data_IF_881650777959
#
_entry.id   IF_881650777959
#
_cell.length_a   1.000
_cell.length_b   1.000
_cell.length_c   1.000
_cell.angle_alpha   90.00
_cell.angle_beta   90.00
_cell.angle_gamma   90.00
#
_symmetry.space_group_name_H-M   'P 1'
#
loop_
_entity.id
_entity.type
_entity.pdbx_description
1 polymer ?
#
# COMPACT_ATOMS: atom_id res chain seq x y z
N UNK A 1 5.72 -42.13 32.92
CA UNK A 1 4.90 -43.10 32.70
C UNK A 1 4.66 -43.08 31.18
N UNK A 2 4.55 -43.48 29.64
CA UNK A 2 5.62 -43.35 29.08
C UNK A 2 5.67 -43.32 27.88
N UNK A 3 6.77 -42.78 27.03
CA UNK A 3 7.91 -43.00 26.42
C UNK A 3 7.06 -43.36 25.25
N UNK A 4 7.94 -42.47 24.09
CA UNK A 4 8.25 -42.94 22.87
C UNK A 4 7.29 -42.48 21.41
N UNK A 5 7.35 -42.38 20.35
CA UNK A 5 9.13 -41.34 20.31
C UNK A 5 8.75 -40.30 18.92
N UNK A 6 10.23 -39.57 19.46
CA UNK A 6 10.83 -39.04 18.10
C UNK A 6 10.71 -39.54 17.14
N UNK A 7 10.57 -39.34 15.93
CA UNK A 7 10.80 -39.48 14.75
C UNK A 7 9.85 -39.27 13.55
N UNK A 8 9.41 -37.57 13.55
CA UNK A 8 9.00 -37.04 12.16
C UNK A 8 9.69 -35.46 12.35
N UNK A 9 10.98 -35.24 12.90
CA UNK A 9 11.54 -34.45 11.99
C UNK A 9 12.83 -35.38 11.26
N UNK A 10 13.19 -34.87 10.00
CA UNK A 10 13.94 -35.03 9.05
C UNK A 10 13.49 -36.16 8.32
N UNK A 11 12.80 -35.87 6.78
CA UNK A 11 13.25 -36.86 5.90
C UNK A 11 12.42 -35.84 4.40
N UNK A 12 12.63 -34.78 4.31
CA UNK A 12 12.56 -34.35 2.92
C UNK A 12 13.60 -33.14 2.29
N UNK A 13 14.92 -33.82 2.98
CA UNK A 13 16.15 -33.58 1.75
C UNK A 13 16.03 -34.44 1.14
N UNK A 14 15.10 -34.35 -0.46
CA UNK A 14 15.49 -35.05 -1.47
C UNK A 14 16.59 -34.23 -2.46
N UNK A 15 17.40 -34.20 -2.23
CA UNK A 15 18.83 -33.73 -3.58
C UNK A 15 18.92 -35.15 -3.78
N UNK A 16 18.92 -35.41 -5.38
CA UNK A 16 19.69 -36.09 -6.33
C UNK A 16 18.37 -36.67 -7.77
N UNK A 17 18.73 -36.14 -8.67
CA UNK A 17 19.70 -36.66 -9.23
C UNK A 17 20.28 -35.56 -10.65
N UNK A 18 21.45 -35.42 -10.96
CA UNK A 18 22.13 -35.63 -12.33
C UNK A 18 23.34 -35.25 -12.14
N UNK A 19 24.24 -36.37 -12.19
CA UNK A 19 25.66 -36.95 -12.39
C UNK A 19 25.65 -36.65 -14.38
N UNK A 20 25.89 -35.50 -15.06
CA UNK A 20 26.24 -35.91 -16.30
C UNK A 20 27.45 -34.60 -15.66
N UNK A 21 28.68 -35.23 -16.13
CA UNK A 21 29.99 -34.53 -16.33
C UNK A 21 30.96 -35.45 -17.44
N UNK A 22 30.71 -35.10 -18.75
CA UNK A 22 31.95 -35.25 -19.68
C UNK A 22 32.00 -33.56 -20.88
N UNK A 23 32.78 -33.72 -21.30
CA UNK A 23 33.52 -32.65 -21.37
C UNK A 23 33.48 -31.92 -23.38
N UNK A 24 33.49 -30.82 -23.35
CA UNK A 24 34.57 -29.70 -24.50
C UNK A 24 34.13 -29.57 -25.67
N UNK A 25 34.04 -28.11 -25.81
CA UNK A 25 34.20 -27.28 -26.43
C UNK A 25 33.47 -27.42 -28.21
N UNK A 26 32.75 -26.34 -29.06
CA UNK A 26 33.28 -24.98 -28.60
C UNK A 26 31.93 -24.05 -29.67
N UNK A 27 31.81 -22.72 -29.69
CA UNK A 27 30.90 -21.68 -30.24
C UNK A 27 30.88 -22.37 -31.38
N UNK A 28 29.36 -22.26 -32.13
CA UNK A 28 28.85 -22.64 -33.09
C UNK A 28 27.78 -21.25 -33.41
N UNK A 29 28.11 -20.00 -34.04
CA UNK A 29 27.28 -19.25 -34.14
C UNK A 29 25.93 -19.91 -35.47
N UNK A 30 24.83 -20.01 -34.75
CA UNK A 30 23.49 -20.20 -35.69
C UNK A 30 22.26 -18.93 -35.82
N UNK A 31 22.47 -18.23 -36.92
CA UNK A 31 21.57 -16.71 -36.53
C UNK A 31 20.09 -17.75 -36.32
N UNK A 32 19.31 -17.22 -35.75
CA UNK A 32 17.56 -17.84 -35.85
C UNK A 32 16.72 -16.09 -35.07
N UNK A 33 16.12 -16.02 -36.27
CA UNK A 33 14.82 -14.99 -36.06
C UNK A 33 14.55 -14.13 -34.27
N UNK A 34 14.30 -12.97 -34.56
CA UNK A 34 13.74 -11.90 -34.14
C UNK A 34 12.65 -12.63 -33.45
N UNK A 35 12.79 -13.56 -31.94
CA UNK A 35 11.53 -13.91 -30.88
C UNK A 35 10.92 -12.94 -30.49
N UNK A 36 9.24 -12.54 -30.91
CA UNK A 36 8.72 -11.42 -30.43
C UNK A 36 8.50 -11.33 -29.08
N UNK A 37 8.96 -10.67 -28.55
CA UNK A 37 8.76 -10.77 -26.94
C UNK A 37 7.63 -10.19 -26.20
N UNK A 38 6.55 -11.28 -25.48
CA UNK A 38 5.20 -10.78 -24.78
C UNK A 38 5.40 -9.57 -24.08
N UNK A 39 4.79 -8.78 -24.32
CA UNK A 39 4.32 -7.43 -24.37
C UNK A 39 3.82 -8.16 -22.55
N UNK A 40 4.22 -7.38 -21.84
CA UNK A 40 4.15 -7.46 -20.42
C UNK A 40 2.65 -6.48 -19.87
N UNK A 41 1.68 -6.68 -19.34
CA UNK A 41 0.35 -6.10 -19.09
C UNK A 41 1.14 -4.72 -17.76
N UNK A 42 0.62 -3.79 -18.72
CA UNK A 42 1.04 -2.33 -18.26
C UNK A 42 0.59 -2.27 -17.05
N UNK A 43 0.74 -2.54 -15.70
CA UNK A 43 0.05 -2.56 -14.77
C UNK A 43 -0.44 -1.11 -14.67
N UNK A 44 -1.69 -0.40 -14.55
CA UNK A 44 -1.63 1.18 -14.90
C UNK A 44 -2.20 1.29 -13.09
N UNK A 45 -0.64 2.18 -12.37
CA UNK A 45 -1.04 2.05 -11.28
C UNK A 45 -2.58 3.68 -11.04
N UNK A 46 -3.05 3.62 -10.25
CA UNK A 46 -3.90 4.38 -9.88
C UNK A 46 -3.62 5.62 -9.50
N UNK A 47 -3.67 6.89 -10.20
CA UNK A 47 -2.91 7.81 -9.36
C UNK A 47 -3.51 8.36 -7.90
N UNK A 48 -2.24 8.74 -7.16
CA UNK A 48 -2.19 9.31 -5.83
C UNK A 48 -3.62 10.10 -5.68
N UNK A 49 -4.13 9.41 -4.91
CA UNK A 49 -5.44 11.02 -4.33
C UNK A 49 -4.74 12.37 -3.82
N UNK A 50 -5.04 13.20 -4.69
CA UNK A 50 -4.64 14.79 -4.47
C UNK A 50 -5.03 15.54 -3.44
N UNK A 51 -4.82 15.75 -2.17
CA UNK A 51 -5.21 16.22 -1.22
C UNK A 51 -4.92 17.78 -1.36
N UNK A 52 -6.18 18.38 -1.18
CA UNK A 52 -6.66 19.97 -1.77
C UNK A 52 -6.89 20.98 -0.03
N UNK A 53 -6.06 21.75 -0.09
CA UNK A 53 -6.21 22.33 1.74
C UNK A 53 -6.90 23.53 1.24
N UNK A 54 -6.89 24.35 -0.20
CA UNK A 54 -7.82 25.12 -0.06
C UNK A 54 -9.46 24.93 -0.92
N UNK A 55 -9.93 25.27 -0.52
CA UNK A 55 -11.29 25.41 -1.03
C UNK A 55 -11.76 26.05 -2.58
N UNK A 56 -11.05 27.29 -2.65
CA UNK A 56 -10.61 28.09 -3.88
C UNK A 56 -10.23 26.83 -4.93
N UNK A 57 -9.32 25.83 -5.29
CA UNK A 57 -8.98 24.91 -5.78
C UNK A 57 -10.15 24.15 -6.46
N UNK A 58 -11.38 24.30 -5.94
CA UNK A 58 -12.15 23.78 -6.39
C UNK A 58 -13.17 24.45 -7.36
N UNK A 59 -13.00 25.84 -6.93
CA UNK A 59 -14.15 26.76 -7.71
C UNK A 59 -13.87 26.89 -9.30
N UNK A 60 -15.11 25.95 -10.00
CA UNK A 60 -15.26 26.46 -11.75
C UNK A 60 -14.55 24.69 -11.70
N UNK A 61 -14.17 24.38 -10.97
CA UNK A 61 -14.32 22.30 -11.59
C UNK A 61 -15.00 22.19 -10.92
N UNK A 62 -15.74 21.14 -12.10
CA UNK A 62 -16.60 20.23 -11.51
C UNK A 62 -16.34 18.58 -10.89
N UNK A 63 -17.13 18.67 -9.29
CA UNK A 63 -16.50 17.57 -8.84
C UNK A 63 -18.05 17.09 -7.98
N UNK A 64 -17.72 16.13 -7.60
CA UNK A 64 -19.03 15.12 -7.39
C UNK A 64 -18.22 14.96 -5.73
N UNK A 65 -18.93 15.59 -4.41
CA UNK A 65 -18.72 14.84 -2.90
C UNK A 65 -18.98 13.39 -3.17
N UNK A 66 -18.63 12.86 -2.35
CA UNK A 66 -18.29 11.67 -2.56
C UNK A 66 -18.62 11.18 -0.84
N UNK A 67 -18.46 12.32 0.18
CA UNK A 67 -18.55 12.33 1.65
C UNK A 67 -17.79 12.66 2.57
N UNK A 68 -17.64 12.70 3.61
CA UNK A 68 -16.58 12.96 4.54
C UNK A 68 -15.50 11.66 4.93
N UNK A 69 -13.88 11.71 4.93
CA UNK A 69 -13.28 10.67 5.43
C UNK A 69 -12.51 11.15 6.66
N UNK A 70 -11.77 10.63 7.17
CA UNK A 70 -11.04 10.54 8.62
C UNK A 70 -9.78 9.82 8.41
N UNK A 71 -8.64 10.36 9.04
CA UNK A 71 -7.79 9.07 9.03
C UNK A 71 -6.78 10.10 10.61
N UNK A 72 -6.32 9.04 11.37
CA UNK A 72 -6.02 8.95 12.60
C UNK A 72 -4.64 8.37 12.99
N UNK A 73 -3.86 9.01 13.96
CA UNK A 73 -2.64 7.96 14.46
C UNK A 73 -3.20 8.16 15.91
N UNK A 74 -3.69 6.76 16.44
CA UNK A 74 -3.48 6.63 17.82
C UNK A 74 -2.13 6.35 18.66
N UNK A 75 -1.94 7.13 19.71
CA UNK A 75 -1.06 6.35 20.79
C UNK A 75 -1.26 5.80 21.79
N UNK A 76 -1.37 4.65 21.48
CA UNK A 76 -2.27 4.08 23.02
C UNK A 76 -1.68 4.30 24.35
N UNK A 77 -0.57 4.82 24.66
CA UNK A 77 0.33 4.63 25.44
C UNK A 77 1.41 5.43 25.66
N UNK A 78 1.66 6.09 27.01
CA UNK A 78 3.06 7.42 27.17
C UNK A 78 4.50 6.48 26.60
N UNK A 79 4.44 5.05 26.51
CA UNK A 79 5.55 4.66 25.94
C UNK A 79 5.33 4.13 24.32
N UNK A 80 4.44 4.03 23.78
CA UNK A 80 4.40 4.56 22.02
C UNK A 80 4.76 5.85 21.52
N UNK A 81 4.89 5.79 20.49
CA UNK A 81 5.98 6.73 19.35
C UNK A 81 4.04 7.80 19.58
N UNK A 82 4.62 8.92 19.83
CA UNK A 82 3.68 9.83 19.43
C UNK A 82 3.01 10.02 18.60
N UNK A 83 1.52 10.87 18.63
CA UNK A 83 0.70 10.94 17.87
C UNK A 83 1.18 11.80 16.29
N UNK A 84 1.22 11.64 15.03
CA UNK A 84 1.71 12.12 14.19
C UNK A 84 0.79 12.22 12.71
N UNK A 85 0.62 13.94 12.44
CA UNK A 85 -0.27 14.44 11.79
C UNK A 85 0.08 13.83 10.50
N UNK A 86 1.27 14.19 9.69
CA UNK A 86 1.50 13.21 8.42
C UNK A 86 1.10 11.62 8.36
N UNK A 87 1.05 11.32 9.39
CA UNK A 87 -0.02 9.98 9.14
C UNK A 87 -1.27 9.52 9.50
N UNK A 88 -1.77 10.41 10.08
CA UNK A 88 -3.06 10.62 10.11
C UNK A 88 -3.46 11.45 8.60
N UNK A 89 -3.17 12.13 8.11
CA UNK A 89 -3.49 12.79 6.91
C UNK A 89 -3.35 11.62 5.66
N UNK A 90 -2.35 11.02 5.64
CA UNK A 90 -2.12 9.80 4.67
C UNK A 90 -2.88 8.78 4.89
N UNK A 91 -3.14 8.34 6.19
CA UNK A 91 -4.21 7.28 6.70
C UNK A 91 -5.60 7.72 6.18
N UNK A 92 -6.11 9.23 6.11
CA UNK A 92 -7.32 9.77 5.40
C UNK A 92 -7.29 9.85 3.87
N UNK A 93 -6.21 10.12 3.36
CA UNK A 93 -6.22 10.03 1.67
C UNK A 93 -6.04 8.54 1.36
N UNK A 94 -5.37 7.72 2.21
CA UNK A 94 -5.59 6.33 1.60
C UNK A 94 -7.34 5.73 1.58
N UNK A 95 -7.78 6.38 3.02
CA UNK A 95 -9.13 6.07 3.07
C UNK A 95 -10.37 6.68 2.16
N UNK A 96 -10.02 7.48 1.60
CA UNK A 96 -10.57 8.21 0.39
C UNK A 96 -10.84 7.54 -0.95
N UNK A 97 -9.06 6.83 -0.99
CA UNK A 97 -8.88 6.08 -2.26
C UNK A 97 -10.07 4.93 -2.19
N UNK A 98 -9.66 4.07 -0.97
CA UNK A 98 -10.12 2.42 -0.77
C UNK A 98 -11.38 2.67 -0.46
N UNK A 99 -12.02 3.27 -0.11
CA UNK A 99 -13.16 3.00 0.85
C UNK A 99 -14.41 4.34 -0.21
N UNK A 100 -13.99 5.52 -0.05
CA UNK A 100 -14.76 6.21 -1.15
C UNK A 100 -14.44 6.16 -2.83
N UNK A 101 -13.59 5.68 -2.96
CA UNK A 101 -12.79 5.28 -4.26
C UNK A 101 -12.63 7.72 -4.96
N UNK A 102 -12.45 8.03 -4.20
CA UNK A 102 -12.11 9.37 -4.60
C UNK A 102 -11.07 9.47 -5.15
N UNK A 103 -11.02 10.66 -6.04
CA UNK A 103 -9.56 11.02 -6.92
C UNK A 103 -8.52 12.30 -6.24
N UNK A 104 -9.76 12.88 -5.31
CA UNK A 104 -9.30 14.47 -4.46
C UNK A 104 -9.71 13.92 -2.86
N UNK A 105 -9.53 14.67 -2.05
CA UNK A 105 -9.34 14.62 -1.01
C UNK A 105 -9.55 16.65 0.02
N UNK A 106 -10.98 17.21 -0.13
CA UNK A 106 -10.44 18.75 0.66
C UNK A 106 -10.47 18.34 1.77
N UNK A 107 -9.20 18.68 2.41
CA UNK A 107 -8.92 18.81 3.81
C UNK A 107 -9.24 19.61 4.79
N UNK A 108 -10.18 19.71 6.14
CA UNK A 108 -10.55 20.41 6.67
C UNK A 108 -9.88 21.03 8.05
N UNK A 109 -9.43 20.11 8.80
CA UNK A 109 -8.74 20.35 9.85
C UNK A 109 -7.90 19.23 10.19
N UNK A 110 -6.42 19.27 10.90
CA UNK A 110 -5.33 18.27 11.64
C UNK A 110 -5.46 18.55 12.61
N UNK A 111 -5.76 17.37 13.61
CA UNK A 111 -5.50 18.10 15.14
C UNK A 111 -5.03 17.16 16.16
N UNK A 112 -4.58 17.34 17.16
CA UNK A 112 -3.79 16.17 18.06
C UNK A 112 -4.25 16.79 19.22
N UNK A 113 -5.98 15.66 19.51
CA UNK A 113 -6.60 15.34 20.97
C UNK A 113 -5.93 14.56 21.90
N UNK A 114 -6.43 14.87 22.88
CA UNK A 114 -6.03 13.68 24.34
C UNK A 114 -7.23 13.39 24.60
N UNK A 115 -7.43 11.95 25.14
CA UNK A 115 -8.41 11.72 25.56
C UNK A 115 -10.07 10.75 24.92
N UNK A 116 -9.35 10.75 23.57
CA UNK A 116 -10.26 9.67 23.13
C UNK A 116 -10.46 8.18 23.41
N UNK A 117 -10.98 7.95 23.87
CA UNK A 117 -11.27 5.99 24.23
C UNK A 117 -10.22 5.38 23.81
N UNK A 118 -9.42 4.41 24.07
CA UNK A 118 -8.59 3.36 23.38
C UNK A 118 -7.16 4.49 23.13
N UNK A 119 -7.27 5.63 23.09
CA UNK A 119 -6.06 6.50 22.85
C UNK A 119 -5.39 7.63 23.81
N UNK A 120 -4.29 7.14 24.60
CA UNK A 120 -3.77 8.45 25.27
C UNK A 120 -3.81 9.75 24.78
N UNK A 121 -2.99 9.90 23.60
CA UNK A 121 -3.27 11.02 22.58
C UNK A 121 -3.75 10.69 20.98
N UNK A 122 -4.27 11.21 20.30
CA UNK A 122 -4.59 11.20 18.91
C UNK A 122 -4.43 12.12 17.93
N UNK A 123 -4.03 11.59 16.75
CA UNK A 123 -3.88 13.01 16.05
C UNK A 123 -4.64 12.68 14.42
N UNK A 124 -5.99 13.20 14.48
CA UNK A 124 -7.04 13.22 13.62
C UNK A 124 -6.71 14.15 12.77
N UNK A 125 -7.24 13.95 11.52
CA UNK A 125 -7.58 14.97 10.32
C UNK A 125 -8.48 14.55 9.68
N UNK A 126 -9.28 15.33 9.12
CA UNK A 126 -10.74 15.12 8.62
C UNK A 126 -10.63 16.03 7.24
N UNK A 127 -11.79 15.70 6.11
CA UNK A 127 -11.85 16.09 5.27
C UNK A 127 -12.88 15.52 4.21
N UNK A 128 -13.23 16.19 3.17
CA UNK A 128 -14.23 15.80 1.93
C UNK A 128 -13.52 14.69 1.27
N UNK A 129 -14.07 13.80 1.10
CA UNK A 129 -13.67 12.82 -0.08
C UNK A 129 -14.09 13.26 -1.17
N UNK A 130 -13.70 13.79 -2.83
CA UNK A 130 -14.17 14.24 -3.94
C UNK A 130 -13.66 13.41 -4.85
N UNK A 131 -14.74 13.53 -6.20
CA UNK A 131 -13.97 13.24 -7.36
C UNK A 131 -14.38 14.42 -8.31
N UNK A 132 -13.03 14.81 -8.88
CA UNK A 132 -12.97 15.60 -9.95
C UNK A 132 -12.97 15.08 -11.22
N UNK A 133 -14.28 15.31 -11.60
CA UNK A 133 -13.91 15.37 -13.06
C UNK A 133 -12.82 16.43 -14.14
N UNK A 134 -12.11 15.48 -14.95
CA UNK A 134 -10.95 16.21 -16.04
C UNK A 134 -12.36 16.73 -17.23
N UNK A 135 -12.53 17.79 -17.19
CA UNK A 135 -12.82 18.42 -18.38
C UNK A 135 -12.35 19.14 -19.33
#
# INVERSE_FOLDING_TARGET
MRALPICLLALMLSGCSLLSRSPVEPVKSSASAPKAEPEKPKVTRQAPVRIITNAEELVGKPFRDLGEVTGESCQASNQDSPPNIPTARKRMQINASKKAKANAVLLHSCEVTSGTPGCYRQALCVGSALNISAK
#
